data_IF_503111819968
#
_entry.id   IF_503111819968
#
_cell.length_a   1.000
_cell.length_b   1.000
_cell.length_c   1.000
_cell.angle_alpha   90.00
_cell.angle_beta   90.00
_cell.angle_gamma   90.00
#
_symmetry.space_group_name_H-M   'P 1'
#
loop_
_entity.id
_entity.type
_entity.pdbx_description
1 polymer ?
#
# COMPACT_ATOMS: atom_id res chain seq x y z
N UNK A 1 -15.53 16.09 6.69
CA UNK A 1 -16.76 15.69 7.07
C UNK A 1 -17.06 16.01 8.64
N UNK A 2 -18.22 15.91 8.87
CA UNK A 2 -18.71 17.27 10.25
C UNK A 2 -18.79 15.79 11.26
N UNK A 3 -17.91 16.48 12.53
CA UNK A 3 -18.07 15.77 13.76
C UNK A 3 -19.55 14.94 14.04
N UNK A 4 -19.10 13.71 14.45
CA UNK A 4 -20.47 12.83 15.04
C UNK A 4 -21.29 12.84 13.64
N UNK A 5 -20.74 13.15 12.49
CA UNK A 5 -21.94 12.33 11.32
C UNK A 5 -21.19 10.88 11.02
N UNK A 6 -22.56 10.44 10.56
CA UNK A 6 -22.31 8.50 10.24
C UNK A 6 -21.25 8.64 8.70
N UNK A 7 -20.69 7.84 8.87
CA UNK A 7 -19.73 7.92 7.92
C UNK A 7 -19.59 5.65 7.10
N UNK A 8 -20.17 5.83 6.14
CA UNK A 8 -20.31 5.15 5.45
C UNK A 8 -18.58 4.84 4.65
N UNK A 9 -18.19 4.28 4.41
CA UNK A 9 -16.90 4.39 3.36
C UNK A 9 -16.90 4.47 2.09
N UNK A 10 -18.26 3.93 1.56
CA UNK A 10 -18.15 3.65 -0.08
C UNK A 10 -19.89 4.78 -0.37
N UNK A 11 -20.26 4.91 0.66
CA UNK A 11 -21.86 5.88 0.65
C UNK A 11 -21.61 6.95 1.89
N UNK A 12 -21.28 8.18 1.35
CA UNK A 12 -21.31 9.27 2.79
C UNK A 12 -21.54 10.77 2.01
N UNK A 13 -22.02 11.17 2.94
CA UNK A 13 -22.72 12.99 2.74
C UNK A 13 -20.91 13.72 3.26
N UNK A 14 -20.86 14.17 2.26
CA UNK A 14 -19.85 15.31 2.85
C UNK A 14 -20.15 16.50 3.65
N UNK A 15 -18.97 17.40 3.82
CA UNK A 15 -19.52 18.98 4.45
C UNK A 15 -20.64 19.72 3.83
N UNK A 16 -21.15 19.98 2.69
CA UNK A 16 -21.70 20.12 1.61
C UNK A 16 -23.35 19.42 1.75
N UNK A 17 -23.10 18.48 2.63
CA UNK A 17 -24.47 18.03 2.64
C UNK A 17 -24.50 16.88 0.97
N UNK A 18 -23.36 16.94 0.51
CA UNK A 18 -23.90 16.51 -0.94
C UNK A 18 -23.32 14.60 -1.07
N UNK A 19 -24.15 13.63 -1.00
CA UNK A 19 -24.13 12.66 -1.25
C UNK A 19 -22.91 11.54 -1.98
N UNK A 20 -22.14 11.72 -1.71
CA UNK A 20 -20.83 10.68 -2.27
C UNK A 20 -20.91 9.12 -2.16
N UNK A 21 -21.11 8.53 -3.73
CA UNK A 21 -20.85 7.06 -3.32
C UNK A 21 -20.05 6.96 -4.20
N UNK A 22 -18.71 5.59 -4.01
CA UNK A 22 -17.39 5.29 -4.85
C UNK A 22 -18.60 4.25 -5.32
N UNK A 23 -17.99 4.13 -6.31
CA UNK A 23 -18.49 2.83 -7.67
C UNK A 23 -17.09 2.30 -8.34
N UNK A 24 -17.25 1.21 -8.53
CA UNK A 24 -15.92 1.02 -8.99
C UNK A 24 -16.79 0.07 -11.05
N UNK A 25 -15.67 0.40 -12.00
CA UNK A 25 -15.92 -0.06 -13.18
C UNK A 25 -14.86 -0.96 -13.53
N UNK A 26 -15.51 -1.92 -14.42
CA UNK A 26 -14.21 -3.23 -15.08
C UNK A 26 -13.19 -2.77 -15.49
N UNK A 27 -13.25 -1.51 -16.61
CA UNK A 27 -12.34 -0.95 -17.30
C UNK A 27 -12.93 0.34 -17.81
N UNK A 28 -12.32 1.46 -18.25
CA UNK A 28 -12.77 2.46 -19.15
C UNK A 28 -13.70 1.94 -19.88
N UNK A 29 -13.49 1.04 -20.47
CA UNK A 29 -14.72 0.68 -22.18
C UNK A 29 -15.59 -0.06 -21.46
N UNK A 30 -15.75 -0.95 -20.13
CA UNK A 30 -16.92 -1.39 -19.43
C UNK A 30 -17.13 -1.07 -18.38
N UNK A 31 -19.02 -0.68 -18.46
CA UNK A 31 -18.74 0.10 -17.54
C UNK A 31 -19.70 -0.90 -16.25
N UNK A 32 -19.47 -1.75 -16.97
CA UNK A 32 -20.17 -3.01 -15.56
C UNK A 32 -19.61 -2.79 -14.29
N UNK A 33 -20.23 -2.89 -12.99
CA UNK A 33 -20.00 -2.72 -12.26
C UNK A 33 -18.71 -3.63 -11.13
N UNK A 34 -17.22 -3.82 -11.49
CA UNK A 34 -16.68 -4.33 -10.22
C UNK A 34 -17.30 -4.27 -9.03
N UNK A 35 -16.87 -5.19 -7.67
CA UNK A 35 -17.30 -5.39 -6.67
C UNK A 35 -16.21 -4.65 -6.16
N UNK A 36 -16.56 -3.62 -4.87
CA UNK A 36 -15.74 -2.84 -4.26
C UNK A 36 -15.69 -3.01 -2.31
N UNK A 37 -15.23 -2.98 -2.06
CA UNK A 37 -14.97 -3.18 -0.03
C UNK A 37 -14.06 -2.15 0.20
N UNK A 38 -14.48 -1.58 0.92
CA UNK A 38 -13.44 -0.91 2.64
C UNK A 38 -12.81 -1.68 2.99
N UNK A 39 -11.77 -2.19 2.00
CA UNK A 39 -10.37 -3.32 3.28
C UNK A 39 -9.64 -2.76 4.71
N UNK A 40 -9.85 -1.23 4.66
CA UNK A 40 -9.58 -0.49 6.01
C UNK A 40 -10.44 0.54 6.07
N UNK A 41 -11.44 1.04 7.16
CA UNK A 41 -11.87 1.88 7.32
C UNK A 41 -11.61 2.78 8.78
N UNK A 42 -10.46 3.05 9.46
CA UNK A 42 -10.08 3.60 10.49
C UNK A 42 -11.11 4.84 11.16
N UNK A 43 -11.52 5.39 10.13
CA UNK A 43 -12.36 6.50 10.52
C UNK A 43 -13.45 6.43 11.79
N UNK A 44 -12.85 7.81 12.64
CA UNK A 44 -13.42 7.91 14.01
C UNK A 44 -14.10 9.25 13.87
N UNK A 45 -15.19 9.62 13.74
CA UNK A 45 -15.98 11.24 13.29
C UNK A 45 -16.42 11.88 14.58
N UNK A 46 -15.95 10.92 15.78
CA UNK A 46 -15.86 12.04 16.97
C UNK A 46 -14.56 12.68 17.49
N UNK A 47 -13.50 12.24 16.54
CA UNK A 47 -12.55 13.07 16.40
C UNK A 47 -12.06 14.00 15.92
N UNK A 48 -12.67 15.15 16.20
CA UNK A 48 -12.36 16.93 15.25
C UNK A 48 -11.35 17.49 15.11
N UNK A 49 -10.61 17.56 13.79
CA UNK A 49 -9.52 18.01 13.36
C UNK A 49 -8.53 16.91 13.47
N UNK A 50 -8.97 15.69 13.50
CA UNK A 50 -8.08 14.23 12.83
C UNK A 50 -8.48 14.19 11.30
N UNK A 51 -7.39 13.33 10.87
CA UNK A 51 -8.16 13.08 9.57
C UNK A 51 -7.46 11.25 9.22
N UNK A 52 -8.25 10.74 8.73
CA UNK A 52 -7.94 9.26 8.57
C UNK A 52 -7.98 8.86 7.23
N UNK A 53 -7.07 8.10 6.98
CA UNK A 53 -7.14 6.75 5.33
C UNK A 53 -8.17 5.81 5.04
N UNK A 54 -8.97 5.85 4.02
CA UNK A 54 -9.36 4.22 3.89
C UNK A 54 -8.99 4.09 2.72
N UNK A 55 -8.94 2.49 2.59
CA UNK A 55 -8.85 2.16 2.00
C UNK A 55 -9.58 1.26 1.29
N UNK A 56 -10.48 1.64 -0.02
CA UNK A 56 -11.68 0.70 -1.14
C UNK A 56 -9.70 -0.56 -1.58
N UNK A 57 -11.20 -1.44 -1.65
CA UNK A 57 -10.19 -2.95 -2.85
C UNK A 57 -11.37 -2.98 -4.06
N UNK A 58 -11.56 -2.93 -5.29
CA UNK A 58 -12.08 -3.41 -6.27
C UNK A 58 -11.57 -4.66 -6.91
N UNK A 59 -12.37 -5.54 -6.70
CA UNK A 59 -12.22 -6.91 -7.58
C UNK A 59 -13.16 -6.68 -8.81
N UNK A 60 -12.03 -7.10 -10.11
CA UNK A 60 -12.90 -7.04 -11.24
C UNK A 60 -13.31 -8.61 -11.40
N UNK A 61 -13.90 -9.38 -12.43
CA UNK A 61 -14.63 -10.53 -12.75
C UNK A 61 -13.44 -11.82 -12.46
N UNK A 62 -12.15 -11.38 -13.06
CA UNK A 62 -10.63 -12.05 -13.39
C UNK A 62 -10.01 -12.60 -11.71
N UNK A 63 -10.77 -12.00 -11.18
CA UNK A 63 -10.50 -11.59 -9.46
C UNK A 63 -9.20 -11.18 -9.65
N UNK A 64 -8.84 -10.24 -10.28
CA UNK A 64 -7.80 -9.22 -9.89
C UNK A 64 -8.25 -7.77 -9.44
N UNK A 65 -7.43 -7.84 -8.13
CA UNK A 65 -7.44 -6.55 -7.55
C UNK A 65 -7.17 -5.48 -7.55
N UNK A 66 -7.50 -3.88 -7.58
CA UNK A 66 -7.00 -3.21 -7.52
C UNK A 66 -7.76 -2.25 -6.07
N UNK A 67 -6.63 -1.54 -5.60
CA UNK A 67 -6.63 -0.36 -4.29
C UNK A 67 -7.17 1.07 -4.59
N UNK A 68 -7.51 1.23 -4.26
CA UNK A 68 -7.36 3.00 -3.84
C UNK A 68 -7.22 3.20 -2.61
N UNK A 69 -6.73 4.89 -1.82
CA UNK A 69 -6.79 5.17 -0.66
C UNK A 69 -7.49 6.56 -0.89
N UNK A 70 -8.03 7.13 0.22
CA UNK A 70 -8.75 8.57 0.16
C UNK A 70 -8.67 9.04 1.55
N UNK A 71 -8.28 10.16 1.89
CA UNK A 71 -8.27 10.62 3.17
C UNK A 71 -9.72 11.42 3.25
N UNK A 72 -10.10 11.12 4.66
CA UNK A 72 -11.34 11.87 5.29
C UNK A 72 -10.57 12.69 6.50
N UNK A 73 -11.10 14.31 6.75
CA UNK A 73 -10.90 15.25 7.20
C UNK A 73 -12.12 15.07 8.32
N UNK A 74 -11.77 15.24 9.23
CA UNK A 74 -13.00 15.73 10.57
C UNK A 74 -12.97 16.92 11.11
N UNK A 75 -13.79 17.66 10.46
CA UNK A 75 -13.56 19.53 10.54
C UNK A 75 -13.85 19.88 11.79
N UNK A 76 -13.17 20.46 12.33
CA UNK A 76 -13.76 20.49 13.70
C UNK A 76 -13.96 22.28 13.72
N UNK A 77 -14.55 22.84 14.97
CA UNK A 77 -15.29 23.90 15.25
C UNK A 77 -14.45 25.01 15.79
N UNK A 78 -13.56 24.35 16.64
CA UNK A 78 -12.71 25.25 17.46
C UNK A 78 -11.14 24.98 17.50
N UNK A 79 -10.96 24.17 17.16
CA UNK A 79 -9.12 23.48 16.38
C UNK A 79 -9.02 23.92 15.20
N UNK A 80 -7.50 24.69 15.07
CA UNK A 80 -6.75 24.91 13.69
C UNK A 80 -6.73 23.19 13.06
N UNK A 81 -6.24 23.21 11.79
CA UNK A 81 -6.33 22.62 11.20
C UNK A 81 -4.64 22.45 10.72
N UNK A 82 -3.46 21.68 10.85
CA UNK A 82 -2.25 22.22 9.77
C UNK A 82 -2.37 21.55 8.33
N UNK A 83 -1.88 22.39 7.70
CA UNK A 83 -1.73 22.06 6.98
C UNK A 83 -0.20 21.75 6.17
N UNK A 84 -0.38 21.15 5.23
CA UNK A 84 1.27 20.37 4.65
C UNK A 84 1.22 20.50 2.90
N UNK A 85 2.55 21.24 2.82
CA UNK A 85 3.13 21.47 1.93
C UNK A 85 3.39 20.21 0.58
N UNK A 86 3.24 18.92 1.20
CA UNK A 86 3.36 17.37 0.57
C UNK A 86 4.20 17.74 -0.31
N UNK A 87 5.75 18.06 -0.10
CA UNK A 87 6.81 18.15 -1.17
C UNK A 87 6.83 19.27 -1.35
N UNK A 88 6.00 20.52 -1.30
CA UNK A 88 6.23 21.73 -2.46
C UNK A 88 6.78 23.28 -1.76
N UNK A 89 7.39 23.57 -1.99
CA UNK A 89 8.17 24.69 -1.45
C UNK A 89 7.59 25.77 -0.31
N UNK A 90 5.69 25.40 -0.71
CA UNK A 90 4.82 26.81 0.01
C UNK A 90 3.28 25.63 -0.33
N UNK A 91 2.51 26.71 0.10
CA UNK A 91 1.02 25.92 0.14
C UNK A 91 0.13 27.09 -0.55
N UNK A 92 -0.30 27.33 -1.80
CA UNK A 92 -1.21 28.04 -2.85
C UNK A 92 -2.39 28.76 -2.16
N UNK A 93 -2.28 29.38 -2.25
CA UNK A 93 -3.89 29.93 -1.87
C UNK A 93 -4.96 30.54 -2.92
N UNK A 94 -6.26 30.10 -3.23
CA UNK A 94 -7.08 30.51 -4.13
C UNK A 94 -8.22 31.61 -3.98
N UNK A 95 -8.57 32.11 -4.77
CA UNK A 95 -10.01 32.57 -4.69
C UNK A 95 -10.96 32.58 -5.62
N UNK A 96 -12.66 32.43 -5.22
CA UNK A 96 -13.41 31.78 -5.40
C UNK A 96 -14.33 32.70 -6.10
N UNK A 97 -14.64 33.22 -7.50
CA UNK A 97 -15.37 33.72 -8.36
C UNK A 97 -16.13 33.12 -8.88
N UNK A 98 -17.61 32.81 -7.99
CA UNK A 98 -18.19 31.61 -8.82
C UNK A 98 -17.66 30.29 -9.23
N UNK A 99 -17.92 29.48 -9.27
CA UNK A 99 -17.63 28.43 -9.28
C UNK A 99 -15.68 27.96 -9.75
N UNK A 100 -15.08 29.52 -10.26
CA UNK A 100 -13.92 28.77 -10.59
C UNK A 100 -12.99 29.45 -9.98
N UNK A 101 -11.61 29.12 -9.47
CA UNK A 101 -10.69 29.17 -8.56
C UNK A 101 -9.29 29.66 -9.25
N UNK A 102 -9.04 31.22 -8.67
CA UNK A 102 -7.94 31.83 -9.35
C UNK A 102 -7.10 32.25 -7.87
N UNK A 103 -5.47 31.93 -8.69
CA UNK A 103 -4.78 31.79 -7.58
C UNK A 103 -4.78 32.90 -6.76
N UNK A 104 -4.60 32.83 -5.31
CA UNK A 104 -4.58 34.23 -4.71
C UNK A 104 -3.10 34.47 -4.42
N UNK A 105 -2.81 36.17 -4.01
CA UNK A 105 -1.49 36.52 -3.76
C UNK A 105 -0.52 36.09 -2.32
N UNK A 106 -1.34 35.77 -1.89
CA UNK A 106 -0.53 34.51 -0.63
C UNK A 106 -0.31 33.58 -0.76
N UNK A 107 0.52 32.38 0.21
CA UNK A 107 0.55 31.58 0.17
C UNK A 107 0.95 31.23 1.78
N UNK A 108 0.28 30.06 2.21
CA UNK A 108 0.91 29.66 3.82
C UNK A 108 2.53 28.49 3.43
N UNK A 109 2.73 28.36 4.34
CA UNK A 109 3.96 27.64 4.58
C UNK A 109 3.77 26.15 5.49
N UNK A 110 4.39 25.26 5.02
CA UNK A 110 4.21 23.49 5.65
C UNK A 110 4.66 23.84 7.26
N UNK A 111 3.69 23.28 7.99
CA UNK A 111 2.94 23.62 9.41
C UNK A 111 2.30 24.13 9.77
N UNK A 112 1.89 25.14 8.85
CA UNK A 112 0.93 26.48 9.60
C UNK A 112 -0.51 25.96 9.51
N UNK A 113 -1.20 27.01 10.60
CA UNK A 113 -2.56 25.87 11.13
C UNK A 113 -3.34 26.72 10.96
N UNK A 114 -4.87 26.67 10.56
CA UNK A 114 -6.07 27.56 10.02
C UNK A 114 -7.08 26.98 10.44
N UNK A 115 -8.04 27.77 10.56
CA UNK A 115 -9.45 27.04 10.88
C UNK A 115 -10.11 26.85 9.49
N UNK A 116 -10.72 25.79 9.23
CA UNK A 116 -11.57 25.60 8.50
C UNK A 116 -13.15 25.75 8.24
N UNK A 117 -13.18 25.84 7.30
CA UNK A 117 -15.15 26.23 7.44
C UNK A 117 -15.70 25.08 6.81
N UNK A 118 -16.99 25.19 6.64
CA UNK A 118 -18.17 23.96 6.95
C UNK A 118 -18.20 23.74 5.16
N UNK A 119 -17.93 24.59 4.12
CA UNK A 119 -17.78 25.02 2.71
C UNK A 119 -16.88 24.18 2.33
N UNK A 120 -17.11 23.36 1.03
CA UNK A 120 -15.73 23.07 0.22
C UNK A 120 -16.40 22.82 -1.23
N UNK A 121 -15.55 23.32 -2.04
CA UNK A 121 -15.63 22.98 -3.59
C UNK A 121 -15.24 22.29 -3.88
N UNK A 122 -15.53 21.51 -5.72
CA UNK A 122 -15.13 20.91 -6.50
C UNK A 122 -14.76 22.03 -7.82
N UNK A 123 -13.36 21.68 -8.53
CA UNK A 123 -13.39 22.41 -9.31
C UNK A 123 -12.15 21.51 -10.55
N UNK A 124 -12.32 21.00 -11.68
CA UNK A 124 -11.55 20.08 -12.14
C UNK A 124 -11.33 18.83 -11.22
N UNK A 125 -12.01 17.55 -10.70
CA UNK A 125 -11.66 16.69 -9.94
C UNK A 125 -10.56 17.41 -8.87
N UNK A 126 -10.30 18.52 -8.03
CA UNK A 126 -9.89 18.95 -6.96
C UNK A 126 -10.58 19.76 -6.47
N UNK A 127 -10.48 18.73 -4.96
CA UNK A 127 -11.10 19.88 -3.97
C UNK A 127 -10.52 20.97 -2.98
N UNK A 128 -11.25 21.91 -2.80
CA UNK A 128 -11.27 23.07 -2.47
C UNK A 128 -11.98 22.91 -1.07
N UNK A 129 -10.90 23.88 0.11
CA UNK A 129 -11.78 23.96 1.39
C UNK A 129 -11.26 25.73 1.59
N UNK A 130 -11.99 26.41 2.25
CA UNK A 130 -12.09 27.75 2.64
C UNK A 130 -11.49 27.30 3.91
N UNK A 131 -10.48 28.54 3.95
CA UNK A 131 -10.02 28.79 5.75
C UNK A 131 -9.67 29.86 6.13
N UNK A 132 -9.07 30.04 7.24
CA UNK A 132 -8.69 31.56 7.91
C UNK A 132 -7.67 31.45 9.17
N UNK A 133 -7.06 32.04 8.96
CA UNK A 133 -6.25 32.21 10.27
C UNK A 133 -6.50 32.82 11.74
N UNK A 134 -7.98 33.16 11.81
CA UNK A 134 -8.55 33.89 12.92
C UNK A 134 -9.55 33.29 13.33
N UNK A 135 -10.66 32.41 13.17
CA UNK A 135 -11.73 31.90 13.71
C UNK A 135 -11.97 31.21 12.58
N UNK A 136 -12.97 29.99 12.71
CA UNK A 136 -14.27 29.28 11.81
C UNK A 136 -15.08 29.94 11.06
N UNK A 137 -15.44 31.03 12.16
CA UNK A 137 -16.46 32.25 11.52
C UNK A 137 -15.76 33.12 10.45
N UNK A 138 -14.65 33.42 10.28
CA UNK A 138 -14.10 33.95 9.61
C UNK A 138 -13.57 33.51 8.37
N UNK A 139 -12.82 32.04 8.92
CA UNK A 139 -13.26 31.05 7.45
C UNK A 139 -14.19 31.08 6.65
N UNK A 140 -15.53 31.04 7.76
CA UNK A 140 -16.51 30.79 6.49
C UNK A 140 -17.22 31.90 5.82
N UNK A 141 -16.84 33.30 5.81
CA UNK A 141 -17.04 34.26 5.53
C UNK A 141 -15.89 35.23 4.39
N UNK A 142 -14.74 34.08 4.35
CA UNK A 142 -13.52 34.92 3.83
C UNK A 142 -13.49 33.97 2.46
N UNK A 143 -12.96 34.84 1.74
CA UNK A 143 -12.53 34.30 0.14
C UNK A 143 -11.00 33.37 -0.12
N UNK A 144 -10.38 32.77 1.15
CA UNK A 144 -9.38 32.34 0.91
C UNK A 144 -9.28 30.95 1.08
N UNK A 145 -8.82 29.84 -0.15
CA UNK A 145 -9.06 28.13 -0.04
C UNK A 145 -7.86 28.23 -0.29
N UNK A 146 -7.31 26.96 0.26
CA UNK A 146 -6.43 25.57 -0.46
C UNK A 146 -7.15 24.66 -1.06
N UNK A 147 -6.11 23.98 -1.35
CA UNK A 147 -7.00 22.82 -2.10
C UNK A 147 -6.82 21.43 -0.34
N UNK A 148 -8.06 20.95 -1.00
CA UNK A 148 -8.09 19.88 0.88
C UNK A 148 -7.20 18.95 0.92
N UNK A 149 -6.32 18.91 -0.19
CA UNK A 149 -5.36 17.58 0.06
C UNK A 149 -3.96 18.35 1.10
N UNK A 150 -4.54 19.60 1.25
CA UNK A 150 -3.00 20.42 2.12
C UNK A 150 -3.49 20.34 3.56
N UNK A 151 -4.69 20.17 3.64
CA UNK A 151 -5.80 20.18 5.01
C UNK A 151 -5.06 18.47 6.15
N UNK A 152 -4.61 17.67 4.79
CA UNK A 152 -4.06 16.45 5.30
C UNK A 152 -3.23 16.08 4.77
N UNK A 153 -2.10 14.91 5.86
CA UNK A 153 -0.50 14.33 4.95
C UNK A 153 -1.57 13.09 4.07
N UNK A 154 -1.70 13.10 2.89
CA UNK A 154 -1.84 11.29 1.86
C UNK A 154 -1.09 10.73 2.87
N UNK A 155 -2.22 9.37 2.77
CA UNK A 155 -1.08 8.28 3.12
C UNK A 155 0.00 8.10 2.26
N UNK A 156 1.06 7.95 2.97
CA UNK A 156 2.38 7.50 2.26
C UNK A 156 2.27 6.68 1.51
N UNK A 157 2.60 6.69 0.22
CA UNK A 157 2.59 5.92 -0.65
C UNK A 157 3.64 4.84 -0.36
N UNK A 158 3.06 3.76 0.07
CA UNK A 158 4.52 2.73 0.37
C UNK A 158 5.48 2.01 -1.25
N UNK A 159 6.06 2.70 -0.69
CA UNK A 159 7.08 2.72 -2.00
C UNK A 159 7.13 0.96 -1.89
N UNK A 160 6.67 0.31 -2.71
CA UNK A 160 6.53 -1.56 -3.50
C UNK A 160 7.53 -1.52 -4.05
N UNK A 161 8.52 -2.44 -4.00
CA UNK A 161 9.30 -2.69 -4.99
C UNK A 161 8.71 -4.45 -5.52
N UNK A 162 8.55 -4.42 -7.10
CA UNK A 162 8.39 -5.33 -7.41
C UNK A 162 9.27 -7.20 -7.62
N UNK A 163 8.72 -7.73 -6.85
CA UNK A 163 9.56 -9.11 -6.54
C UNK A 163 8.56 -10.73 -7.18
N UNK A 164 9.31 -11.50 -7.78
CA UNK A 164 8.78 -12.79 -8.13
C UNK A 164 8.50 -13.08 -6.52
N UNK A 165 7.58 -14.32 -6.22
CA UNK A 165 7.53 -15.31 -5.39
C UNK A 165 8.38 -16.57 -6.03
N UNK A 166 8.62 -16.60 -4.78
CA UNK A 166 9.90 -17.95 -5.65
C UNK A 166 9.67 -19.45 -5.32
N UNK A 167 8.74 -19.72 -3.86
CA UNK A 167 8.05 -20.16 -3.86
C UNK A 167 6.73 -19.93 -2.97
N UNK A 168 5.93 -20.35 -3.56
CA UNK A 168 4.38 -20.28 -2.96
C UNK A 168 4.41 -19.79 -1.55
N UNK A 169 3.97 -18.67 -0.93
CA UNK A 169 3.72 -18.15 -0.16
C UNK A 169 2.39 -17.66 0.81
N UNK A 170 2.30 -18.34 1.45
CA UNK A 170 1.27 -18.35 2.62
C UNK A 170 0.96 -16.31 2.92
N UNK A 171 0.32 -15.97 2.90
CA UNK A 171 -0.63 -14.68 3.16
C UNK A 171 -0.22 -14.93 5.09
N UNK A 172 0.59 -13.63 5.82
CA UNK A 172 -0.03 -14.03 7.07
C UNK A 172 -0.34 -12.33 7.57
N UNK A 173 -1.16 -12.33 8.75
CA UNK A 173 -1.22 -11.17 9.81
C UNK A 173 0.28 -10.48 10.21
N UNK A 174 0.02 -9.03 11.05
CA UNK A 174 0.81 -8.73 11.24
C UNK A 174 1.08 -9.41 12.94
N UNK A 175 0.68 -10.62 12.84
CA UNK A 175 0.89 -11.46 14.43
C UNK A 175 1.66 -12.63 13.68
N UNK A 176 1.84 -13.14 12.27
CA UNK A 176 2.38 -14.10 12.11
C UNK A 176 1.55 -15.23 11.43
N UNK A 177 -0.26 -14.77 11.76
CA UNK A 177 -1.58 -15.80 11.78
C UNK A 177 -1.59 -16.24 10.13
N UNK A 178 -2.10 -17.05 9.44
CA UNK A 178 -2.30 -17.44 8.24
C UNK A 178 -3.78 -16.62 7.97
N UNK A 179 -3.41 -15.79 6.95
CA UNK A 179 -4.90 -15.62 6.56
C UNK A 179 -5.75 -16.13 5.31
N UNK A 180 -5.56 -17.20 5.33
CA UNK A 180 -6.49 -18.52 4.57
C UNK A 180 -6.48 -18.25 3.21
N UNK A 181 -5.32 -17.67 2.52
CA UNK A 181 -5.31 -17.54 1.39
C UNK A 181 -3.19 -17.23 0.79
N UNK A 182 -3.11 -17.57 -0.36
CA UNK A 182 -1.46 -17.81 -0.48
C UNK A 182 -1.12 -16.66 -2.11
N UNK A 183 -0.20 -16.75 -2.29
CA UNK A 183 0.61 -15.81 -3.25
C UNK A 183 1.51 -17.23 -4.30
N UNK A 184 0.56 -17.45 -5.31
CA UNK A 184 1.41 -18.65 -6.46
C UNK A 184 2.80 -18.59 -6.46
N UNK A 185 3.40 -19.21 -6.78
CA UNK A 185 4.69 -19.21 -7.64
C UNK A 185 4.58 -19.11 -8.58
N UNK A 186 5.94 -17.87 -8.74
CA UNK A 186 6.15 -17.36 -10.02
C UNK A 186 5.22 -16.55 -10.06
N UNK A 187 4.38 -15.64 -9.70
CA UNK A 187 3.60 -14.45 -9.41
C UNK A 187 4.21 -13.27 -8.94
N UNK A 188 4.93 -12.15 -9.87
CA UNK A 188 5.05 -10.81 -9.03
C UNK A 188 3.92 -10.52 -8.18
N UNK A 189 5.14 -9.83 -6.76
CA UNK A 189 3.99 -8.76 -5.45
C UNK A 189 4.88 -7.80 -5.29
N UNK A 190 4.29 -6.44 -5.30
CA UNK A 190 5.00 -5.63 -4.91
C UNK A 190 5.43 -5.81 -3.38
N UNK A 191 6.48 -5.92 -2.66
CA UNK A 191 6.77 -5.71 -1.31
C UNK A 191 7.52 -4.68 -1.07
N UNK A 192 6.80 -3.84 0.23
CA UNK A 192 7.66 -3.13 1.12
C UNK A 192 9.39 -3.54 1.11
N UNK A 193 10.28 -2.69 0.73
CA UNK A 193 11.68 -3.09 0.83
C UNK A 193 12.68 -3.24 2.37
N UNK A 194 11.34 -3.53 3.40
CA UNK A 194 11.95 -3.25 4.79
C UNK A 194 11.51 -4.69 5.30
N UNK A 195 12.39 -5.75 5.94
CA UNK A 195 12.42 -6.75 6.46
C UNK A 195 11.87 -6.33 8.21
N UNK A 196 10.75 -6.85 8.23
CA UNK A 196 10.21 -6.98 9.94
C UNK A 196 10.53 -8.36 10.17
N UNK A 197 10.74 -8.72 11.92
CA UNK A 197 10.45 -10.09 12.03
C UNK A 197 9.42 -10.21 12.96
N UNK A 198 8.81 -11.43 12.67
CA UNK A 198 7.37 -12.02 13.05
C UNK A 198 7.59 -13.40 13.84
N UNK A 199 7.31 -13.16 15.29
CA UNK A 199 7.56 -14.42 15.82
C UNK A 199 8.84 -15.63 15.56
N UNK A 200 9.81 -14.37 15.45
CA UNK A 200 11.85 -15.17 15.16
C UNK A 200 11.89 -15.17 13.59
N UNK A 201 10.76 -15.13 12.96
CA UNK A 201 10.81 -15.10 11.54
C UNK A 201 11.00 -13.92 10.82
N UNK A 202 11.72 -13.94 9.44
CA UNK A 202 11.51 -12.86 8.59
C UNK A 202 10.58 -12.47 7.38
N UNK A 203 10.30 -11.48 7.45
CA UNK A 203 8.90 -10.93 6.29
C UNK A 203 9.12 -9.28 5.92
N UNK A 204 8.48 -9.88 5.00
CA UNK A 204 8.14 -9.00 4.02
C UNK A 204 7.18 -8.21 3.81
N UNK A 205 6.42 -6.97 4.44
CA UNK A 205 5.11 -6.51 4.13
C UNK A 205 4.59 -6.25 2.69
N UNK A 206 3.26 -6.87 1.67
CA UNK A 206 3.08 -6.80 0.72
C UNK A 206 2.80 -5.43 0.58
N UNK A 207 3.12 -4.68 0.00
CA UNK A 207 2.77 -3.18 -0.64
C UNK A 207 1.18 -2.71 -0.88
N UNK A 208 0.88 -1.75 -0.09
CA UNK A 208 -0.37 -1.41 0.20
C UNK A 208 -1.64 -2.66 0.49
N UNK A 209 -1.15 -3.61 1.47
CA UNK A 209 -1.68 -4.34 2.09
C UNK A 209 -1.23 -4.79 3.92
N UNK A 210 -2.34 -5.05 4.97
CA UNK A 210 -1.89 -5.43 5.84
C UNK A 210 -1.62 -7.51 5.91
N UNK A 211 -0.64 -7.35 4.57
CA UNK A 211 -0.32 -8.99 4.61
C UNK A 211 0.92 -8.95 4.40
N UNK A 212 1.74 -10.16 4.89
CA UNK A 212 3.21 -10.29 4.94
C UNK A 212 3.39 -11.91 4.43
N UNK A 213 4.77 -11.85 3.95
CA UNK A 213 5.18 -13.03 3.00
C UNK A 213 6.52 -13.19 3.48
N UNK A 214 7.13 -14.55 3.63
CA UNK A 214 8.12 -15.10 4.13
C UNK A 214 9.33 -14.31 3.40
N UNK A 215 10.31 -13.67 3.39
CA UNK A 215 11.68 -13.30 3.08
C UNK A 215 12.27 -14.62 2.44
N UNK A 216 11.95 -15.69 2.77
CA UNK A 216 12.84 -16.87 2.43
C UNK A 216 12.18 -17.02 0.83
N UNK A 217 10.48 -16.97 0.78
CA UNK A 217 9.92 -17.22 -0.42
C UNK A 217 9.90 -16.27 -1.43
N UNK A 218 10.96 -15.03 -1.25
CA UNK A 218 10.83 -13.69 -2.12
C UNK A 218 12.27 -13.45 -2.56
N UNK A 219 12.68 -12.97 -1.48
CA UNK A 219 14.18 -12.53 -2.19
C UNK A 219 15.06 -13.92 -1.66
N UNK A 220 14.66 -14.90 -0.60
CA UNK A 220 15.30 -15.99 0.12
C UNK A 220 16.55 -15.92 0.92
N UNK A 221 17.43 -17.15 1.40
CA UNK A 221 18.30 -16.67 2.11
C UNK A 221 20.02 -17.09 1.71
N UNK A 222 20.45 -16.54 1.82
CA UNK A 222 21.95 -16.34 1.77
C UNK A 222 22.85 -17.61 1.82
N UNK A 223 23.32 -18.63 1.45
CA UNK A 223 23.90 -20.11 2.03
C UNK A 223 25.28 -20.47 1.37
N UNK A 224 26.40 -20.36 2.45
CA UNK A 224 27.87 -20.65 1.71
C UNK A 224 27.54 -22.25 1.78
N UNK A 225 28.42 -22.73 0.57
CA UNK A 225 27.82 -24.36 0.44
C UNK A 225 29.69 -24.61 1.25
N UNK A 226 29.72 -25.76 2.10
CA UNK A 226 30.58 -26.62 2.32
C UNK A 226 31.35 -27.72 1.85
N UNK A 227 30.53 -28.17 0.84
CA UNK A 227 31.50 -28.99 -0.54
C UNK A 227 30.64 -28.44 -1.79
N UNK A 228 31.82 -29.08 -2.51
CA UNK A 228 31.07 -28.96 -4.11
C UNK A 228 29.49 -29.46 -4.25
N UNK A 229 28.79 -28.54 -5.38
CA UNK A 229 27.30 -28.78 -5.57
C UNK A 229 27.51 -28.89 -6.87
N UNK A 230 26.64 -30.11 -7.56
CA UNK A 230 25.71 -29.83 -8.66
C UNK A 230 24.17 -29.33 -8.44
N UNK A 231 23.67 -28.94 -9.52
CA UNK A 231 22.52 -28.82 -9.53
C UNK A 231 21.40 -29.88 -10.06
N UNK A 232 20.19 -29.82 -9.85
CA UNK A 232 19.46 -31.00 -9.58
C UNK A 232 18.00 -30.59 -10.20
N UNK A 233 17.54 -31.16 -11.43
CA UNK A 233 16.23 -31.13 -11.93
C UNK A 233 15.11 -31.89 -11.15
N UNK A 234 15.74 -32.89 -10.66
CA UNK A 234 14.94 -33.83 -9.93
C UNK A 234 15.62 -34.78 -8.79
N UNK A 235 14.89 -36.13 -8.72
CA UNK A 235 15.65 -36.86 -7.39
C UNK A 235 16.70 -37.34 -8.27
N UNK A 236 16.57 -38.22 -9.44
CA UNK A 236 17.73 -38.67 -9.80
C UNK A 236 18.45 -37.71 -11.16
N UNK A 237 18.00 -36.51 -11.31
CA UNK A 237 18.39 -35.71 -12.92
C UNK A 237 19.43 -35.03 -12.71
N UNK A 238 20.46 -34.51 -12.87
CA UNK A 238 21.09 -33.03 -12.54
C UNK A 238 20.54 -32.20 -13.44
N UNK A 239 20.82 -31.09 -13.39
CA UNK A 239 19.76 -30.23 -14.35
C UNK A 239 21.14 -29.99 -15.98
N UNK A 240 20.48 -30.10 -16.68
CA UNK A 240 21.93 -30.22 -18.09
C UNK A 240 21.97 -28.88 -18.49
N UNK A 241 23.32 -28.79 -19.25
CA UNK A 241 24.02 -27.64 -19.23
C UNK A 241 23.91 -26.48 -18.61
N UNK A 242 24.22 -26.98 -16.85
CA UNK A 242 24.56 -26.47 -15.54
C UNK A 242 25.99 -26.75 -15.15
N UNK A 243 26.69 -26.10 -14.94
CA UNK A 243 28.34 -26.11 -13.92
C UNK A 243 27.20 -26.46 -12.35
N UNK A 244 28.49 -27.02 -11.94
CA UNK A 244 28.56 -27.44 -10.43
C UNK A 244 29.13 -25.66 -9.74
N UNK A 245 28.59 -25.60 -8.49
CA UNK A 245 29.01 -24.50 -7.57
C UNK A 245 30.66 -24.99 -7.01
N UNK A 246 31.43 -24.82 -6.45
CA UNK A 246 32.51 -24.35 -5.14
C UNK A 246 32.47 -24.61 -4.19
N UNK A 247 33.14 -25.01 -3.28
CA UNK A 247 32.81 -24.95 -1.87
C UNK A 247 33.34 -23.38 -1.55
N UNK A 248 32.65 -22.79 -0.44
CA UNK A 248 32.79 -21.76 -0.45
C UNK A 248 31.93 -20.38 -0.92
N UNK A 249 31.41 -20.88 -2.04
CA UNK A 249 30.26 -20.25 -2.68
C UNK A 249 29.07 -19.85 -2.26
N UNK A 250 28.51 -18.90 -1.94
CA UNK A 250 27.03 -18.13 -1.27
C UNK A 250 26.25 -18.59 -2.38
N UNK A 251 25.12 -18.95 -2.20
CA UNK A 251 23.58 -19.49 -2.86
C UNK A 251 22.65 -19.09 -2.09
N UNK A 252 21.60 -18.19 -2.98
CA UNK A 252 20.19 -18.17 -2.70
C UNK A 252 19.45 -19.10 -2.47
N UNK A 253 19.26 -19.25 -1.09
CA UNK A 253 18.21 -20.83 -1.34
C UNK A 253 16.53 -20.22 -1.38
N UNK A 254 15.81 -20.70 -1.73
CA UNK A 254 14.13 -21.00 -1.67
C UNK A 254 13.44 -21.55 -0.57
N UNK A 255 13.13 -20.73 0.06
CA UNK A 255 11.98 -21.72 1.07
C UNK A 255 12.50 -22.20 1.75
N UNK A 256 11.86 -23.47 2.45
CA UNK A 256 12.24 -24.49 3.02
C UNK A 256 13.18 -25.25 2.06
N UNK A 257 13.98 -26.40 3.00
CA UNK A 257 14.36 -27.69 2.08
C UNK A 257 12.82 -28.53 1.64
N UNK A 258 13.12 -29.22 0.39
CA UNK A 258 12.03 -30.30 0.12
C UNK A 258 12.91 -31.87 0.57
N UNK A 259 12.43 -32.54 0.56
CA UNK A 259 12.48 -34.08 0.52
C UNK A 259 11.98 -34.80 -0.59
N UNK A 260 12.92 -34.99 -1.28
CA UNK A 260 13.10 -35.46 -2.53
C UNK A 260 12.36 -37.33 -2.83
N UNK A 261 12.08 -37.71 -3.82
CA UNK A 261 11.76 -39.23 -3.99
C UNK A 261 12.84 -40.14 -3.37
N UNK A 262 14.13 -39.78 -3.23
CA UNK A 262 15.43 -40.27 -3.15
C UNK A 262 15.81 -40.10 -1.74
N UNK A 263 14.86 -40.04 -0.70
CA UNK A 263 14.76 -39.06 0.52
C UNK A 263 15.90 -38.37 1.08
N UNK A 264 16.70 -37.34 -0.09
CA UNK A 264 17.88 -36.73 0.40
C UNK A 264 16.71 -35.27 -0.09
N UNK A 265 17.23 -34.38 1.34
CA UNK A 265 16.76 -32.95 1.28
C UNK A 265 17.75 -32.27 0.14
N UNK A 266 16.58 -31.20 -0.28
CA UNK A 266 17.11 -30.02 -1.22
C UNK A 266 16.51 -28.71 -1.02
N UNK A 267 17.17 -27.80 -1.36
CA UNK A 267 16.80 -26.51 -1.49
C UNK A 267 16.80 -26.20 -2.96
N UNK A 268 15.50 -25.21 -3.13
CA UNK A 268 15.27 -24.57 -4.29
C UNK A 268 16.46 -23.21 -4.45
N UNK A 269 17.13 -22.91 -5.83
CA UNK A 269 18.24 -22.11 -5.73
C UNK A 269 17.75 -21.03 -6.65
N UNK A 270 18.55 -19.72 -6.67
CA UNK A 270 18.43 -18.90 -7.66
C UNK A 270 18.21 -19.11 -9.29
N UNK A 271 17.75 -19.06 -9.74
CA UNK A 271 17.51 -18.87 -11.34
C UNK A 271 16.26 -20.13 -11.76
N UNK A 272 15.62 -20.12 -10.68
CA UNK A 272 14.77 -21.26 -10.86
C UNK A 272 13.56 -20.54 -11.53
N UNK A 273 13.18 -20.11 -11.58
CA UNK A 273 11.80 -19.56 -12.20
C UNK A 273 11.67 -20.06 -13.81
N UNK A 274 12.79 -20.55 -14.73
CA UNK A 274 12.55 -20.78 -16.22
C UNK A 274 13.04 -22.32 -16.13
N UNK A 275 13.53 -22.56 -14.62
CA UNK A 275 14.49 -23.98 -14.90
C UNK A 275 14.30 -24.87 -13.64
N UNK A 276 14.23 -25.60 -13.70
CA UNK A 276 13.94 -26.97 -12.51
C UNK A 276 15.37 -26.65 -11.61
N UNK A 277 15.96 -25.90 -10.46
CA UNK A 277 17.22 -25.85 -9.96
C UNK A 277 17.24 -25.75 -8.40
N UNK A 278 18.05 -27.20 -7.96
CA UNK A 278 17.80 -27.74 -6.74
C UNK A 278 19.22 -27.73 -6.14
N UNK A 279 19.88 -27.43 -5.16
CA UNK A 279 21.03 -28.35 -4.69
C UNK A 279 20.99 -29.00 -3.15
N UNK A 280 21.84 -30.09 -3.08
CA UNK A 280 21.53 -31.38 -1.52
C UNK A 280 21.48 -30.25 -0.70
N UNK A 281 20.83 -30.34 0.14
CA UNK A 281 20.35 -29.73 1.90
C UNK A 281 21.91 -29.57 2.81
N UNK A 282 22.43 -30.90 2.19
CA UNK A 282 23.83 -31.23 3.50
C UNK A 282 25.23 -30.57 1.85
N UNK A 283 24.79 -29.92 1.44
CA UNK A 283 25.73 -29.18 0.63
C UNK A 283 26.29 -27.82 1.61
N UNK A 284 25.60 -27.59 2.05
CA UNK A 284 25.59 -26.26 3.06
C UNK A 284 25.88 -26.07 4.72
N UNK A 285 26.37 -24.78 5.12
CA UNK A 285 26.12 -24.95 6.39
C UNK A 285 25.39 -24.89 6.87
#
# INVERSE_FOLDING_TARGET
>A
MAVNSSFNPLNFTNSNGESIIISTQQSPANTTFASVEATSNPVNTSEAGRYYNVTITATGYTGKKTTATYTVLITSSHNKQTLYANGASSIPTYNFYGNNPLSGSTTFKDGDQVYVADQTKTYNKESYSQVSTKSKSDANSSNIWVKTSSLVKPAATEKGESHVVMVASKAYDKNGNFLGHMYDTYTNIDIVPTVVTIKGKTYYKVANKDEYVRVTNITGTQRKLRHNAYIYSSSYRRTPGTDKYYKGQTVTTYGASYRFKNGKKYYRIEGCRNNKRYIKAVNFY
#
